data_IF_705920229856
#
_entry.id   IF_705920229856
#
_cell.length_a   1.000
_cell.length_b   1.000
_cell.length_c   1.000
_cell.angle_alpha   90.00
_cell.angle_beta   90.00
_cell.angle_gamma   90.00
#
_symmetry.space_group_name_H-M   'P 1'
#
loop_
_entity.id
_entity.type
_entity.pdbx_description
1 polymer ?
#
# COMPACT_ATOMS: atom_id res chain seq x y z
N UNK A 1 -9.57 -23.90 -1.63
CA UNK A 1 -9.84 -23.68 -2.74
C UNK A 1 -8.06 -23.27 -3.59
N UNK A 2 -8.46 -23.73 -4.66
CA UNK A 2 -6.90 -23.92 -5.55
C UNK A 2 -6.55 -22.24 -5.46
N UNK A 3 -5.34 -21.91 -4.87
CA UNK A 3 -4.65 -20.76 -4.29
C UNK A 3 -3.14 -20.76 -5.55
N UNK A 4 -3.98 -21.17 -7.08
CA UNK A 4 -2.67 -20.95 -8.05
C UNK A 4 -2.78 -19.02 -8.96
N UNK A 5 -1.62 -19.46 -8.75
CA UNK A 5 -1.42 -17.73 -9.62
C UNK A 5 -1.66 -17.82 -11.15
N UNK A 6 -3.45 -17.50 -11.16
CA UNK A 6 -3.23 -17.43 -12.59
C UNK A 6 -3.46 -15.92 -13.26
N UNK A 7 -3.40 -15.51 -15.03
CA UNK A 7 -2.91 -14.10 -15.27
C UNK A 7 -3.87 -13.79 -14.74
N UNK A 8 -5.00 -13.57 -14.22
CA UNK A 8 -5.57 -12.45 -14.14
C UNK A 8 -5.76 -11.78 -12.26
N UNK A 9 -5.04 -12.93 -12.07
CA UNK A 9 -4.79 -12.66 -10.76
C UNK A 9 -3.43 -12.13 -10.49
N UNK A 10 -2.54 -12.25 -11.46
CA UNK A 10 -1.11 -11.48 -11.54
C UNK A 10 -1.43 -10.69 -11.94
N UNK A 11 -2.33 -10.17 -13.08
CA UNK A 11 -2.37 -8.80 -13.17
C UNK A 11 -3.24 -7.82 -11.90
N UNK A 12 -4.09 -8.19 -11.28
CA UNK A 12 -4.99 -7.87 -10.45
C UNK A 12 -3.59 -7.20 -9.27
N UNK A 13 -2.85 -8.21 -8.86
CA UNK A 13 -2.04 -8.01 -7.90
C UNK A 13 -0.92 -7.12 -8.76
N UNK A 14 -0.53 -6.90 -10.30
CA UNK A 14 0.36 -6.02 -10.37
C UNK A 14 0.03 -4.37 -9.90
N UNK A 15 -1.08 -4.15 -10.30
CA UNK A 15 -2.16 -3.02 -10.97
C UNK A 15 -1.15 -2.07 -9.19
N UNK A 16 -1.73 -2.56 -8.28
CA UNK A 16 -1.52 -1.83 -6.48
C UNK A 16 -0.12 -1.19 -6.59
N UNK A 17 0.84 -2.21 -7.11
CA UNK A 17 2.36 -1.20 -6.83
C UNK A 17 2.81 -0.80 -8.11
N UNK A 18 1.93 -0.46 -9.01
CA UNK A 18 2.33 0.05 -10.07
C UNK A 18 1.74 1.70 -9.91
N UNK A 19 0.50 1.59 -8.70
CA UNK A 19 -0.17 2.76 -8.97
C UNK A 19 0.44 3.49 -7.51
N UNK A 20 0.80 2.74 -6.69
CA UNK A 20 1.93 3.07 -5.82
C UNK A 20 3.18 3.83 -5.82
N UNK A 21 3.57 3.31 -6.85
CA UNK A 21 5.00 3.88 -7.45
C UNK A 21 4.88 5.53 -7.98
N UNK A 22 3.25 5.45 -9.28
CA UNK A 22 2.68 6.47 -9.01
C UNK A 22 2.48 7.71 -8.01
N UNK A 23 1.49 6.92 -7.37
CA UNK A 23 1.70 8.13 -6.30
C UNK A 23 2.53 8.36 -5.27
N UNK A 24 3.53 7.83 -5.34
CA UNK A 24 5.20 8.24 -4.55
C UNK A 24 5.55 8.94 -5.72
N UNK A 25 5.68 9.20 -6.77
CA UNK A 25 6.16 10.38 -7.86
C UNK A 25 5.32 11.39 -7.71
N UNK A 26 3.97 11.52 -8.02
CA UNK A 26 3.18 12.39 -7.81
C UNK A 26 3.02 13.30 -6.60
N UNK A 27 3.36 12.41 -5.51
CA UNK A 27 3.37 12.55 -3.82
C UNK A 27 4.42 13.89 -3.95
N UNK A 28 5.96 13.35 -4.59
CA UNK A 28 6.76 14.36 -4.23
C UNK A 28 6.43 15.48 -5.22
N UNK A 29 6.23 15.36 -5.95
CA UNK A 29 5.91 16.90 -7.37
C UNK A 29 4.93 17.98 -6.25
N UNK A 30 4.16 16.80 -5.54
CA UNK A 30 2.87 18.09 -4.52
C UNK A 30 3.12 18.59 -3.38
N UNK A 31 5.07 17.58 -2.70
CA UNK A 31 4.75 17.66 -1.41
C UNK A 31 4.87 19.47 -0.71
N UNK A 32 5.42 20.45 -1.64
CA UNK A 32 5.34 21.43 -1.15
C UNK A 32 3.81 22.45 -1.31
N UNK A 33 3.03 21.88 -1.96
CA UNK A 33 1.42 22.03 -1.96
C UNK A 33 0.33 21.55 -1.26
N UNK A 34 0.55 20.59 -0.21
CA UNK A 34 -0.23 20.20 0.61
C UNK A 34 0.57 19.43 1.59
N UNK A 35 0.04 19.45 2.73
CA UNK A 35 0.57 18.91 4.17
C UNK A 35 0.28 17.89 3.82
N UNK A 36 1.30 16.40 4.04
CA UNK A 36 1.04 15.33 3.70
C UNK A 36 -0.25 14.41 4.57
N UNK A 37 -0.38 14.55 5.55
CA UNK A 37 -1.83 14.01 6.50
C UNK A 37 -2.82 14.28 6.02
N UNK A 38 -2.93 15.73 5.58
CA UNK A 38 -4.10 16.34 4.93
C UNK A 38 -4.23 15.78 3.30
N UNK A 39 -3.33 16.00 2.86
CA UNK A 39 -3.00 14.88 1.79
C UNK A 39 -3.75 13.23 1.30
N UNK A 40 -3.43 12.66 2.35
CA UNK A 40 -4.38 11.47 2.85
C UNK A 40 -5.49 11.79 3.22
N UNK A 41 -5.67 12.93 4.05
CA UNK A 41 -7.30 12.85 4.22
C UNK A 41 -8.07 13.37 2.81
N UNK A 42 -7.56 14.29 2.00
CA UNK A 42 -8.25 14.67 1.18
C UNK A 42 -8.43 13.37 -0.36
N UNK A 43 -7.54 13.24 -0.15
CA UNK A 43 -7.60 11.77 -0.94
C UNK A 43 -8.42 11.00 -0.69
N UNK A 44 -9.16 10.33 0.25
CA UNK A 44 -9.79 9.58 0.93
C UNK A 44 -11.07 10.39 1.25
N UNK A 45 -11.59 11.79 1.34
CA UNK A 45 -12.53 11.72 0.87
C UNK A 45 -12.90 11.95 -0.56
N UNK A 46 -12.22 12.49 -1.70
CA UNK A 46 -12.31 12.11 -2.81
C UNK A 46 -12.81 10.50 -3.08
N UNK A 47 -12.33 9.66 -2.92
CA UNK A 47 -11.98 8.65 -2.82
C UNK A 47 -14.03 7.82 -2.66
N UNK A 48 -14.16 8.26 -1.45
CA UNK A 48 -15.29 8.24 -0.81
C UNK A 48 -15.97 8.67 -1.62
N UNK A 49 -16.43 9.92 -1.89
CA UNK A 49 -17.27 10.34 -3.06
C UNK A 49 -17.50 9.74 -4.18
N UNK A 50 -16.73 9.53 -5.12
CA UNK A 50 -16.52 8.42 -6.18
C UNK A 50 -17.24 7.17 -5.44
N UNK A 51 -16.94 6.44 -4.60
CA UNK A 51 -17.37 5.30 -4.64
C UNK A 51 -19.05 5.54 -3.55
N UNK A 52 -19.68 6.51 -3.41
CA UNK A 52 -20.63 7.00 -2.58
C UNK A 52 -21.92 6.66 -3.58
N UNK A 53 -21.82 6.95 -5.12
CA UNK A 53 -23.11 6.79 -5.55
C UNK A 53 -23.15 5.51 -6.43
N UNK A 54 -21.85 4.84 -6.44
CA UNK A 54 -22.10 3.42 -6.34
C UNK A 54 -22.55 2.32 -5.25
N UNK A 55 -22.53 2.76 -4.12
CA UNK A 55 -22.85 2.13 -2.77
C UNK A 55 -23.68 2.51 -2.09
N UNK A 56 -24.29 3.79 -2.09
CA UNK A 56 -25.15 4.31 -1.24
C UNK A 56 -26.19 3.47 -0.45
N UNK A 57 -26.51 2.54 -0.99
CA UNK A 57 -27.38 1.60 -0.25
C UNK A 57 -26.76 1.06 0.90
N UNK A 58 -25.64 0.69 0.91
CA UNK A 58 -24.89 0.39 2.60
C UNK A 58 -25.28 0.92 3.75
N UNK A 59 -25.83 2.49 3.62
CA UNK A 59 -26.27 2.93 4.60
C UNK A 59 -27.51 2.41 5.20
N UNK A 60 -28.37 2.05 4.46
CA UNK A 60 -29.30 1.28 5.08
C UNK A 60 -29.32 0.79 6.65
N UNK A 61 -30.13 0.99 7.34
CA UNK A 61 -30.27 0.59 8.91
C UNK A 61 -29.93 -0.78 8.79
N UNK A 62 -30.39 -1.90 8.19
CA UNK A 62 -30.57 -3.56 8.00
C UNK A 62 -29.23 -3.49 7.71
N UNK A 63 -28.76 -2.83 7.35
CA UNK A 63 -27.04 -3.35 6.43
C UNK A 63 -26.00 -3.80 7.36
N UNK A 64 -25.25 -5.35 6.89
CA UNK A 64 -24.30 -4.95 7.53
C UNK A 64 -23.08 -4.47 8.01
N UNK A 65 -23.40 -3.24 7.61
CA UNK A 65 -22.37 -2.03 7.66
C UNK A 65 -22.23 -1.95 9.01
N UNK A 66 -23.68 -1.44 9.88
CA UNK A 66 -23.92 -1.53 10.99
C UNK A 66 -23.92 -2.67 11.99
N UNK A 67 -24.40 -3.52 11.60
CA UNK A 67 -23.72 -4.79 12.51
C UNK A 67 -22.54 -5.03 12.57
N UNK A 68 -21.82 -4.93 11.77
CA UNK A 68 -20.20 -5.23 11.95
C UNK A 68 -19.20 -3.60 11.94
N UNK A 69 -19.91 -2.84 12.23
CA UNK A 69 -19.32 -1.16 12.14
C UNK A 69 -17.95 -1.67 12.32
N UNK A 70 -17.83 -1.90 13.97
CA UNK A 70 -16.48 -2.07 14.67
C UNK A 70 -15.33 -2.73 13.41
N UNK A 71 -15.55 -3.61 12.76
CA UNK A 71 -15.08 -4.13 11.70
C UNK A 71 -14.60 -3.24 10.37
N UNK A 72 -15.73 -2.58 10.35
CA UNK A 72 -14.79 -1.58 9.27
C UNK A 72 -14.33 -0.39 9.64
N UNK A 73 -14.28 -0.23 10.89
CA UNK A 73 -13.74 0.95 11.63
C UNK A 73 -12.57 0.76 12.31
N UNK A 74 -11.63 -0.97 12.20
CA UNK A 74 -10.70 -1.59 12.10
C UNK A 74 -9.77 -1.23 10.86
N UNK A 75 -10.66 -1.94 9.86
CA UNK A 75 -10.16 -2.32 8.49
C UNK A 75 -9.88 -0.45 7.67
N UNK A 76 -10.93 0.71 8.23
CA UNK A 76 -10.71 1.85 7.75
C UNK A 76 -9.53 2.58 8.37
N UNK A 77 -9.29 1.88 10.01
CA UNK A 77 -8.53 2.81 10.40
C UNK A 77 -7.10 1.85 9.98
N UNK A 78 -6.56 1.16 9.96
CA UNK A 78 -5.49 0.40 9.46
C UNK A 78 -4.87 0.80 8.13
N UNK A 79 -6.05 0.47 7.20
CA UNK A 79 -5.99 0.56 5.34
C UNK A 79 -5.82 2.06 5.31
N UNK A 80 -7.00 2.81 5.62
CA UNK A 80 -6.73 4.18 5.28
C UNK A 80 -6.50 5.13 6.06
N UNK A 81 -6.23 5.15 7.24
CA UNK A 81 -5.85 6.05 8.34
C UNK A 81 -4.43 5.62 8.40
N UNK A 82 -3.76 4.59 9.06
CA UNK A 82 -2.59 4.39 10.10
C UNK A 82 -1.46 4.64 8.74
N UNK A 83 -1.55 3.35 7.69
CA UNK A 83 -0.61 2.95 7.09
C UNK A 83 0.04 4.37 6.58
N UNK A 84 -0.56 5.10 5.54
CA UNK A 84 -0.28 6.30 5.03
C UNK A 84 0.33 7.36 5.85
N UNK A 85 -0.63 7.65 6.72
CA UNK A 85 -0.31 8.71 8.28
C UNK A 85 1.69 8.31 8.54
N UNK A 86 1.72 7.37 9.01
CA UNK A 86 2.94 6.93 9.31
C UNK A 86 3.60 6.82 8.37
N UNK A 87 3.60 6.34 6.97
CA UNK A 87 4.49 6.38 5.93
C UNK A 87 5.09 7.67 5.53
N UNK A 88 3.87 8.71 5.54
CA UNK A 88 4.21 10.13 5.53
C UNK A 88 5.24 10.69 6.83
N UNK A 89 4.87 10.23 8.45
CA UNK A 89 5.84 10.76 9.52
C UNK A 89 7.15 9.95 8.97
N UNK A 90 6.85 9.24 8.84
CA UNK A 90 8.32 8.19 8.00
C UNK A 90 9.28 8.93 7.29
N UNK A 91 8.82 10.02 6.31
CA UNK A 91 9.85 10.01 5.64
C UNK A 91 9.84 12.01 5.93
N UNK A 92 9.50 12.39 7.05
CA UNK A 92 9.60 13.56 7.58
C UNK A 92 11.21 13.79 7.92
N UNK A 93 11.44 12.42 8.82
CA UNK A 93 12.57 12.20 9.39
C UNK A 93 13.36 10.82 8.79
N UNK A 94 13.29 9.81 7.86
CA UNK A 94 13.85 9.12 7.19
C UNK A 94 14.50 9.46 5.18
N UNK A 95 15.05 8.60 4.60
CA UNK A 95 15.44 8.91 3.70
C UNK A 95 14.02 8.20 3.24
N UNK A 96 14.18 8.44 1.68
CA UNK A 96 13.30 7.59 0.67
C UNK A 96 13.74 6.21 0.26
N UNK A 97 15.03 6.27 0.46
CA UNK A 97 15.60 4.64 0.64
C UNK A 97 15.50 3.90 1.57
N UNK A 98 15.38 4.27 2.93
CA UNK A 98 15.70 3.56 4.01
C UNK A 98 13.67 3.25 3.90
N UNK A 99 12.83 3.71 4.21
CA UNK A 99 11.30 3.59 3.80
C UNK A 99 10.80 2.95 2.94
N UNK A 100 11.85 2.66 2.15
CA UNK A 100 10.94 1.75 0.34
C UNK A 100 11.85 0.87 1.27
N UNK A 101 13.01 0.47 1.67
CA UNK A 101 13.82 -1.19 1.76
C UNK A 101 13.19 -1.09 3.67
N UNK A 102 12.63 -0.39 4.18
CA UNK A 102 11.74 -1.25 5.13
C UNK A 102 10.18 -1.87 4.67
N UNK A 103 9.68 -1.31 3.79
CA UNK A 103 8.89 -1.28 2.80
C UNK A 103 8.74 -3.03 2.30
N UNK A 104 10.05 -2.87 1.18
CA UNK A 104 10.29 -4.13 1.29
C UNK A 104 10.49 -5.57 2.06
N UNK A 105 10.31 -4.90 3.34
CA UNK A 105 10.16 -6.59 4.39
C UNK A 105 8.87 -6.73 4.53
N UNK A 106 7.51 -6.00 3.92
CA UNK A 106 6.79 -6.30 3.75
C UNK A 106 6.08 -7.80 3.97
N UNK A 107 7.16 -8.81 2.71
CA UNK A 107 6.59 -10.33 2.67
C UNK A 107 6.71 -10.88 4.23
N UNK A 108 7.60 -10.15 5.09
CA UNK A 108 7.96 -11.02 6.13
C UNK A 108 7.30 -10.28 7.26
N UNK A 109 7.14 -9.69 7.70
CA UNK A 109 6.15 -9.06 8.15
C UNK A 109 4.69 -9.95 7.84
N UNK A 110 4.23 -9.94 6.95
CA UNK A 110 3.22 -10.36 6.10
C UNK A 110 2.85 -11.66 6.50
N UNK A 111 4.24 -12.92 6.56
CA UNK A 111 3.92 -14.05 7.02
C UNK A 111 4.56 -14.39 8.90
N UNK A 112 5.02 -13.24 9.03
CA UNK A 112 5.10 -13.12 10.41
C UNK A 112 3.60 -12.64 11.45
N UNK A 113 2.72 -11.64 11.12
CA UNK A 113 1.71 -11.56 11.50
C UNK A 113 0.75 -12.85 11.28
N UNK A 114 0.85 -13.39 9.99
CA UNK A 114 -0.13 -14.61 9.57
C UNK A 114 0.32 -15.75 10.53
N UNK A 115 1.27 -15.65 10.93
CA UNK A 115 1.75 -17.38 11.58
C UNK A 115 1.54 -16.37 12.94
N UNK A 116 1.75 -15.58 13.50
CA UNK A 116 1.44 -15.21 14.83
C UNK A 116 -0.10 -15.49 15.12
N UNK A 117 -0.85 -14.96 14.49
CA UNK A 117 -2.47 -14.33 15.11
C UNK A 117 -3.21 -14.83 14.22
N UNK A 118 -2.83 -15.29 12.80
CA UNK A 118 -3.89 -16.39 11.71
C UNK A 118 -3.46 -17.61 11.54
N UNK A 119 -2.43 -18.63 12.27
CA UNK A 119 -2.34 -19.48 12.00
C UNK A 119 -2.05 -20.16 10.51
N UNK A 120 -1.21 -19.18 9.70
CA UNK A 120 -0.61 -19.59 8.74
C UNK A 120 0.77 -20.27 8.76
N UNK A 121 0.50 -21.03 8.04
CA UNK A 121 1.66 -22.16 7.85
C UNK A 121 2.56 -21.01 6.79
N UNK A 122 4.45 -20.81 7.27
CA UNK A 122 5.29 -20.46 6.25
C UNK A 122 5.73 -21.68 5.35
N UNK A 123 5.91 -21.47 4.11
CA UNK A 123 6.49 -22.66 3.21
C UNK A 123 8.32 -21.78 3.51
N UNK A 124 9.07 -23.08 3.47
CA UNK A 124 10.40 -22.60 2.56
C UNK A 124 10.73 -22.20 1.91
N UNK A 125 9.61 -21.97 0.35
CA UNK A 125 9.77 -21.61 -0.58
C UNK A 125 9.43 -20.38 -0.29
N UNK A 126 8.28 -19.61 0.70
CA UNK A 126 8.11 -18.43 0.80
C UNK A 126 9.35 -17.35 1.29
N UNK A 127 9.72 -18.55 2.54
CA UNK A 127 11.33 -17.57 2.86
C UNK A 127 12.13 -17.16 1.90
N UNK A 128 12.61 -18.45 1.02
CA UNK A 128 13.73 -18.11 0.24
C UNK A 128 12.82 -17.03 -1.27
N UNK A 129 11.41 -17.00 -1.61
CA UNK A 129 11.11 -16.03 -2.16
C UNK A 129 11.64 -14.42 -0.99
N UNK A 130 11.04 -14.47 -0.21
CA UNK A 130 11.74 -13.37 0.25
C UNK A 130 12.79 -12.64 0.64
N UNK A 131 13.94 -13.58 0.69
CA UNK A 131 15.15 -13.07 0.72
C UNK A 131 15.44 -12.67 -0.85
N UNK A 132 14.81 -13.25 -1.81
CA UNK A 132 15.26 -13.29 -3.49
C UNK A 132 14.48 -12.14 -3.29
N UNK A 133 13.45 -11.82 -3.10
CA UNK A 133 12.54 -10.91 -3.32
C UNK A 133 13.56 -9.53 -2.91
N UNK A 134 13.73 -9.59 -1.56
CA UNK A 134 14.45 -8.43 -0.76
C UNK A 134 16.03 -7.62 -1.82
N UNK A 135 17.15 -9.13 -2.21
CA UNK A 135 18.05 -8.94 -2.68
C UNK A 135 17.65 -8.13 -4.15
N UNK A 136 16.39 -8.59 -4.45
CA UNK A 136 16.11 -7.84 -5.84
C UNK A 136 16.01 -5.80 -5.80
N UNK A 137 15.33 -5.80 -4.61
CA UNK A 137 14.76 -4.52 -3.70
C UNK A 137 16.05 -3.74 -3.55
N UNK A 138 17.10 -4.67 -2.99
CA UNK A 138 18.28 -3.79 -2.60
C UNK A 138 19.08 -3.41 -4.13
N UNK A 139 19.37 -4.45 -4.94
CA UNK A 139 19.88 -3.99 -6.01
C UNK A 139 19.63 -2.48 -6.61
N UNK A 140 17.30 -2.18 -6.94
CA UNK A 140 17.20 -1.50 -7.07
C UNK A 140 17.85 0.07 -6.45
N UNK A 141 17.57 -0.12 -5.05
CA UNK A 141 18.01 0.98 -4.09
C UNK A 141 19.66 1.58 -3.98
N UNK A 142 19.80 0.51 -4.09
CA UNK A 142 21.75 0.64 -4.40
C UNK A 142 22.31 1.38 -5.90
N UNK A 143 21.36 1.29 -6.51
CA UNK A 143 21.96 1.01 -8.34
C UNK A 143 23.28 0.82 -8.67
N UNK A 144 23.00 -0.75 -7.91
CA UNK A 144 24.19 -1.36 -8.37
C UNK A 144 25.50 -0.95 -7.43
N UNK A 145 25.23 -0.10 -6.78
CA UNK A 145 26.39 0.03 -5.83
C UNK A 145 26.20 -0.12 -4.01
N UNK A 146 26.57 -1.26 -3.58
CA UNK A 146 26.47 -1.59 -1.87
C UNK A 146 27.34 -0.69 -1.41
N UNK A 147 28.20 0.63 -1.64
CA UNK A 147 28.30 1.58 -0.66
C UNK A 147 27.21 2.53 -0.41
N UNK A 148 26.32 2.64 -1.13
CA UNK A 148 24.93 3.45 -0.72
C UNK A 148 24.39 2.78 0.26
N UNK A 149 24.36 1.09 0.74
CA UNK A 149 23.55 0.70 1.85
C UNK A 149 24.68 0.65 3.45
N UNK A 150 25.32 0.78 2.84
CA UNK A 150 26.26 0.65 4.09
C UNK A 150 26.42 1.92 4.86
N UNK A 151 26.06 3.12 4.59
CA UNK A 151 25.73 5.03 4.81
C UNK A 151 24.41 4.85 5.45
N UNK A 152 23.68 3.64 5.41
CA UNK A 152 22.07 3.61 6.04
C UNK A 152 22.26 3.94 7.29
N UNK A 153 21.36 4.47 8.06
CA UNK A 153 21.40 4.89 9.77
C UNK A 153 19.86 5.21 9.43
N UNK A 154 19.95 4.10 11.18
CA UNK A 154 18.08 3.81 11.49
C UNK A 154 17.92 5.18 12.22
N UNK A 155 16.82 5.98 11.87
CA UNK A 155 16.36 7.18 12.54
C UNK A 155 14.73 6.49 13.02
N UNK A 156 13.80 7.69 13.26
CA UNK A 156 12.83 7.52 13.91
C UNK A 156 11.79 7.04 13.30
N UNK A 157 12.47 7.59 12.05
CA UNK A 157 11.29 7.63 10.60
C UNK A 157 11.36 5.86 10.24
N UNK A 158 11.94 5.54 10.27
CA UNK A 158 12.41 3.84 9.72
C UNK A 158 11.33 2.95 10.27
N UNK A 159 11.31 3.57 12.13
CA UNK A 159 10.47 2.73 13.16
C UNK A 159 8.53 3.00 12.25
N UNK A 160 8.92 4.38 12.43
CA UNK A 160 7.51 4.31 11.72
C UNK A 160 6.94 3.72 10.54
N UNK A 161 7.97 3.75 9.81
CA UNK A 161 7.34 2.77 8.47
C UNK A 161 7.19 1.19 9.02
N UNK A 162 7.75 0.57 9.86
CA UNK A 162 8.26 -0.63 10.17
C UNK A 162 6.70 -0.76 11.00
N UNK A 163 6.33 0.28 11.75
CA UNK A 163 4.65 0.29 12.13
C UNK A 163 3.71 0.26 11.13
N UNK A 164 4.12 0.95 10.09
CA UNK A 164 3.05 1.01 8.83
C UNK A 164 3.49 -0.32 8.20
N UNK A 165 4.45 -1.20 7.90
CA UNK A 165 4.10 -2.08 7.33
C UNK A 165 3.35 -3.42 8.37
N UNK A 166 4.12 -3.72 9.44
CA UNK A 166 3.02 -3.85 10.61
C UNK A 166 1.30 -4.07 9.86
N UNK A 167 1.04 -2.30 10.08
CA UNK A 167 -0.34 -2.25 10.13
C UNK A 167 -1.01 -2.57 8.53
N UNK A 168 -0.28 -2.86 7.85
CA UNK A 168 -0.36 -3.33 6.45
C UNK A 168 -0.65 -4.69 6.10
N UNK A 169 0.48 -5.40 7.17
CA UNK A 169 0.25 -6.63 7.00
C UNK A 169 -0.98 -7.21 7.87
N UNK A 170 -1.80 -6.87 9.26
CA UNK A 170 -2.76 -6.94 9.96
C UNK A 170 -4.04 -6.30 9.09
N UNK A 171 -4.00 -5.39 8.42
CA UNK A 171 -4.96 -5.35 7.36
C UNK A 171 -5.69 -6.45 6.18
N UNK A 172 -4.32 -6.54 5.69
CA UNK A 172 -4.67 -7.63 4.55
C UNK A 172 -5.12 -8.74 4.98
N UNK A 173 -4.27 -9.43 5.95
CA UNK A 173 -4.84 -10.67 7.30
C UNK A 173 -6.49 -10.91 7.40
N UNK A 174 -6.65 -9.17 8.07
CA UNK A 174 -8.35 -8.90 8.33
C UNK A 174 -8.90 -9.11 7.08
N UNK A 175 -8.10 -8.71 5.40
CA UNK A 175 -9.62 -8.57 4.95
C UNK A 175 -9.80 -10.05 3.63
N UNK A 176 -8.96 -11.43 4.75
CA UNK A 176 -9.64 -12.90 4.54
C UNK A 176 -10.43 -13.37 5.00
N UNK A 177 -10.70 -12.22 6.76
CA UNK A 177 -11.28 -12.82 7.62
C UNK A 177 -12.67 -12.47 7.65
N UNK A 178 -13.59 -12.73 8.27
CA UNK A 178 -14.86 -11.94 8.72
C UNK A 178 -16.06 -12.64 7.78
N UNK A 179 -17.28 -12.45 8.12
CA UNK A 179 -18.55 -12.22 7.91
C UNK A 179 -18.89 -11.11 7.33
N UNK A 180 -18.63 -10.35 6.13
CA UNK A 180 -19.41 -9.15 5.53
C UNK A 180 -20.73 -9.48 4.60
N UNK A 181 -20.99 -10.93 4.60
CA UNK A 181 -22.10 -11.30 3.99
C UNK A 181 -22.52 -10.55 2.81
N UNK A 182 -22.85 -9.92 2.45
CA UNK A 182 -23.82 -9.16 1.21
C UNK A 182 -22.69 -8.28 0.59
N UNK A 183 -22.44 -7.53 1.79
CA UNK A 183 -21.43 -6.54 0.95
C UNK A 183 -20.04 -6.65 0.75
N UNK A 184 -19.45 -7.84 0.46
CA UNK A 184 -18.44 -8.38 -0.13
C UNK A 184 -18.57 -9.07 -1.28
N UNK A 185 -20.38 -9.02 -2.05
CA UNK A 185 -20.85 -9.68 -3.26
C UNK A 185 -20.22 -8.61 -3.86
N UNK A 186 -20.05 -7.04 -3.89
CA UNK A 186 -19.98 -5.94 -4.46
C UNK A 186 -18.66 -5.04 -3.53
N UNK A 187 -17.74 -4.97 -4.71
CA UNK A 187 -16.74 -4.55 -4.27
C UNK A 187 -16.38 -3.15 -4.05
N UNK A 188 -17.40 -2.55 -4.25
CA UNK A 188 -17.66 -0.97 -4.01
C UNK A 188 -18.20 -0.99 -2.83
N UNK A 189 -19.33 -1.77 -2.55
CA UNK A 189 -19.74 -2.02 -1.31
C UNK A 189 -18.73 -1.85 0.02
N UNK A 190 -18.05 -3.05 -0.34
CA UNK A 190 -16.89 -3.51 1.01
C UNK A 190 -15.59 -2.34 0.93
N UNK A 191 -15.90 -1.69 0.14
CA UNK A 191 -14.33 -0.32 -0.20
C UNK A 191 -15.16 0.49 0.72
N UNK A 192 -16.32 0.72 -0.47
CA UNK A 192 -17.12 2.17 0.83
C UNK A 192 -17.33 1.56 2.21
N UNK A 193 -17.55 0.45 2.83
CA UNK A 193 -17.52 0.49 4.34
C UNK A 193 -16.32 0.53 5.21
N UNK A 194 -15.35 0.26 4.60
CA UNK A 194 -13.79 0.68 5.00
C UNK A 194 -13.75 2.25 5.34
N UNK A 195 -14.01 2.80 3.54
CA UNK A 195 -13.69 3.99 3.39
C UNK A 195 -14.29 5.00 4.31
N UNK A 196 -15.74 4.65 4.58
CA UNK A 196 -16.97 5.73 5.54
C UNK A 196 -15.52 5.81 7.17
N UNK A 197 -15.12 4.88 7.74
CA UNK A 197 -14.65 4.38 8.98
C UNK A 197 -13.39 5.54 8.55
N UNK A 198 -12.66 5.23 7.31
CA UNK A 198 -11.46 5.73 7.13
C UNK A 198 -11.37 7.06 6.96
N UNK A 199 -11.99 8.04 6.17
CA UNK A 199 -12.68 8.91 6.31
C UNK A 199 -12.42 9.73 7.72
N UNK A 200 -13.06 9.22 8.67
CA UNK A 200 -13.04 9.55 10.27
C UNK A 200 -11.90 9.69 10.82
N UNK A 201 -10.93 8.59 10.56
CA UNK A 201 -9.45 8.20 11.27
C UNK A 201 -8.80 9.29 10.81
N UNK A 202 -8.84 9.45 9.29
CA UNK A 202 -7.62 10.16 8.25
C UNK A 202 -8.60 11.99 8.83
N UNK A 203 -9.32 12.32 8.90
CA UNK A 203 -9.80 13.51 9.21
C UNK A 203 -9.31 13.97 10.94
N UNK A 204 -9.40 13.30 11.53
CA UNK A 204 -8.81 13.23 13.18
C UNK A 204 -7.06 13.46 12.76
N UNK A 205 -6.76 12.81 12.11
CA UNK A 205 -5.25 12.48 11.83
C UNK A 205 -4.78 14.04 11.22
N UNK A 206 -5.86 14.56 10.34
CA UNK A 206 -5.71 15.75 9.46
C UNK A 206 -5.85 16.93 10.31
N UNK A 207 -7.10 17.12 11.20
CA UNK A 207 -7.09 18.21 12.31
C UNK A 207 -6.13 18.17 13.18
N UNK A 208 -5.31 17.06 13.54
CA UNK A 208 -4.27 17.24 14.71
C UNK A 208 -2.79 17.78 14.00
N UNK A 209 -2.73 17.52 12.65
CA UNK A 209 -1.55 18.43 11.81
C UNK A 209 -2.05 19.64 11.89
N UNK A 210 -2.95 20.07 11.50
CA UNK A 210 -3.79 21.31 11.41
C UNK A 210 -3.41 22.32 12.89
N UNK A 211 -3.62 21.67 13.68
CA UNK A 211 -3.32 22.18 14.97
C UNK A 211 -1.96 22.06 15.40
N UNK A 212 -0.99 21.44 14.86
CA UNK A 212 0.37 21.47 15.27
C UNK A 212 1.16 22.05 14.61
N UNK A 213 0.70 22.34 13.01
CA UNK A 213 1.40 22.84 11.90
C UNK A 213 1.15 24.03 11.82
N UNK A 214 -0.02 24.45 11.69
CA UNK A 214 -0.59 25.14 11.29
C UNK A 214 -0.41 25.44 9.29
N UNK A 215 -0.78 24.94 8.90
CA UNK A 215 -0.60 24.35 7.00
C UNK A 215 -0.94 25.36 6.41
N UNK A 216 -0.52 25.62 5.18
CA UNK A 216 -1.38 26.44 4.28
C UNK A 216 -1.51 25.42 3.10
N UNK A 217 -2.46 25.31 2.50
CA UNK A 217 -2.60 24.56 1.14
C UNK A 217 -2.32 25.64 -0.16
N UNK A 218 -1.55 25.38 -1.03
CA UNK A 218 -0.82 26.28 -2.25
C UNK A 218 -1.85 25.33 -3.68
N UNK A 219 -3.36 26.15 -3.81
CA UNK A 219 -4.16 25.19 -4.74
C UNK A 219 -4.22 25.65 -5.85
N UNK A 220 -3.85 24.90 -6.63
CA UNK A 220 -3.05 24.93 -8.57
C UNK A 220 -3.97 23.80 -9.37
N UNK A 221 -4.34 23.91 -10.65
CA UNK A 221 -4.16 23.20 -11.50
C UNK A 221 -3.53 21.39 -11.21
N UNK A 222 -2.31 22.10 -11.20
CA UNK A 222 -1.73 20.60 -11.15
C UNK A 222 -1.93 19.48 -9.92
N UNK A 223 -2.36 20.72 -8.62
CA UNK A 223 -2.57 20.28 -7.11
C UNK A 223 -4.30 19.07 -7.26
N UNK A 224 -4.79 20.05 -8.39
CA UNK A 224 -6.38 19.13 -8.61
C UNK A 224 -6.10 18.09 -9.23
N UNK A 225 -5.00 18.01 -10.18
CA UNK A 225 -4.45 16.78 -11.48
C UNK A 225 -4.21 15.43 -10.31
N UNK A 226 -3.46 16.21 -9.81
CA UNK A 226 -2.36 15.07 -8.44
C UNK A 226 -3.96 14.52 -7.69
N UNK A 227 -4.82 15.21 -7.06
CA UNK A 227 -5.66 14.77 -6.54
C UNK A 227 -6.26 13.79 -6.99
N UNK A 228 -7.01 14.13 -8.25
CA UNK A 228 -7.61 12.65 -8.79
C UNK A 228 -7.33 11.90 -9.09
N UNK A 229 -5.94 12.12 -9.78
CA UNK A 229 -5.19 10.89 -9.81
C UNK A 229 -4.83 9.60 -8.43
N UNK A 230 -4.72 10.50 -7.30
CA UNK A 230 -4.25 9.99 -5.89
C UNK A 230 -5.67 8.87 -5.41
N UNK A 231 -6.79 9.54 -5.89
CA UNK A 231 -8.04 9.38 -5.59
C UNK A 231 -9.04 8.06 -6.03
N UNK A 232 -8.39 8.44 -7.48
CA UNK A 232 -8.94 7.55 -8.44
C UNK A 232 -8.04 5.99 -8.51
N UNK A 233 -6.58 6.34 -8.64
CA UNK A 233 -5.76 5.44 -9.03
C UNK A 233 -5.42 4.24 -7.43
N UNK A 234 -4.34 5.05 -6.88
CA UNK A 234 -3.87 5.13 -6.06
C UNK A 234 -4.81 4.30 -4.67
N UNK A 235 -6.03 5.05 -4.81
CA UNK A 235 -7.29 5.02 -3.24
C UNK A 235 -8.00 3.92 -4.07
N UNK A 236 -9.00 3.76 -5.03
CA UNK A 236 -10.19 3.22 -5.28
C UNK A 236 -9.80 1.78 -6.40
N UNK A 237 -8.84 1.86 -7.40
CA UNK A 237 -8.26 1.30 -8.38
C UNK A 237 -7.32 0.12 -7.96
N UNK A 238 -6.43 0.90 -6.74
CA UNK A 238 -4.96 -0.04 -6.15
C UNK A 238 -5.77 -1.10 -5.00
N UNK A 239 -6.41 -0.43 -3.86
CA UNK A 239 -7.21 -0.84 -2.96
C UNK A 239 -8.45 -2.04 -3.46
N UNK A 240 -9.40 -1.63 -4.28
CA UNK A 240 -10.01 -3.01 -5.53
C UNK A 240 -8.81 -4.08 -5.92
N UNK A 241 -7.73 -3.92 -6.24
CA UNK A 241 -7.09 -5.00 -6.92
C UNK A 241 -6.49 -5.60 -5.76
N UNK A 242 -5.75 -4.80 -4.93
CA UNK A 242 -5.17 -5.64 -3.58
C UNK A 242 -6.53 -6.37 -2.95
N UNK A 243 -7.52 -5.91 -2.62
CA UNK A 243 -8.46 -6.59 -2.05
C UNK A 243 -8.93 -8.10 -2.19
N UNK A 244 -9.01 -7.89 -3.86
CA UNK A 244 -9.57 -8.54 -4.76
C UNK A 244 -8.85 -10.02 -4.66
N UNK A 245 -6.90 -9.80 -4.65
CA UNK A 245 -5.90 -10.41 -5.18
C UNK A 245 -5.43 -11.09 -3.78
N UNK A 246 -5.62 -10.25 -2.65
CA UNK A 246 -5.35 -10.92 -1.35
C UNK A 246 -6.03 -12.22 -0.73
N UNK A 247 -7.93 -11.67 -1.32
CA UNK A 247 -8.59 -12.94 -1.16
C UNK A 247 -8.44 -14.41 -2.18
N UNK A 248 -7.48 -14.29 -3.49
CA UNK A 248 -7.48 -14.88 -4.09
C UNK A 248 -6.31 -16.03 -3.82
N UNK A 249 -5.41 -15.01 -3.50
CA UNK A 249 -4.01 -16.61 -3.34
C UNK A 249 -3.67 -15.76 -1.83
N UNK A 250 -3.96 -15.39 -1.03
CA UNK A 250 -4.10 -15.48 0.21
C UNK A 250 -2.69 -13.73 0.98
N UNK A 251 -2.75 -13.35 1.74
CA UNK A 251 -1.66 -12.18 2.28
C UNK A 251 -0.21 -12.41 1.85
N UNK A 252 0.00 -13.86 2.17
CA UNK A 252 1.84 -13.92 1.75
C UNK A 252 2.21 -14.08 0.68
N UNK A 253 1.44 -14.70 -0.29
CA UNK A 253 1.91 -14.07 -1.78
C UNK A 253 1.50 -12.74 -2.28
N UNK A 254 0.44 -12.65 -2.16
CA UNK A 254 0.18 -11.00 -2.63
C UNK A 254 1.52 -10.11 -2.12
N UNK A 255 1.89 -10.11 -0.88
CA UNK A 255 2.93 -9.12 -0.26
C UNK A 255 4.34 -9.43 -0.93
N UNK A 256 4.16 -9.91 -1.81
CA UNK A 256 5.77 -10.01 -2.67
C UNK A 256 5.66 -9.10 -3.88
N UNK A 257 4.17 -9.47 -4.59
CA UNK A 257 3.95 -8.09 -5.51
C UNK A 257 4.39 -6.24 -5.16
N UNK A 258 4.05 -6.37 -3.89
CA UNK A 258 4.76 -4.59 -3.63
C UNK A 258 5.94 -4.41 -3.61
N UNK A 259 6.71 -5.74 -3.80
CA UNK A 259 8.45 -5.51 -3.91
C UNK A 259 8.72 -4.88 -5.62
N UNK A 260 7.48 -4.93 -6.67
CA UNK A 260 7.34 -4.44 -7.35
C UNK A 260 7.47 -2.67 -7.53
N UNK A 261 7.01 -2.14 -6.31
CA UNK A 261 6.74 -0.63 -6.02
C UNK A 261 7.93 -0.04 -6.58
N UNK A 262 9.10 -0.07 -6.12
CA UNK A 262 10.46 0.44 -6.18
C UNK A 262 10.76 0.42 -7.88
N UNK A 263 10.96 -0.63 -8.42
CA UNK A 263 11.31 -1.34 -9.80
C UNK A 263 10.06 0.05 -10.58
N UNK A 264 8.94 -0.22 -10.46
CA UNK A 264 7.95 1.01 -10.91
C UNK A 264 8.51 2.26 -11.01
N UNK A 265 8.59 2.40 -9.97
CA UNK A 265 8.97 4.32 -9.26
C UNK A 265 10.52 4.25 -10.09
N UNK A 266 11.40 3.59 -10.60
CA UNK A 266 12.51 3.57 -11.17
C UNK A 266 12.22 4.20 -12.03
N UNK A 267 11.23 2.61 -13.17
CA UNK A 267 11.31 2.89 -14.05
C UNK A 267 10.65 4.40 -14.80
N UNK A 268 9.99 4.52 -13.99
CA UNK A 268 9.10 5.99 -14.55
C UNK A 268 10.00 7.06 -13.83
N UNK A 269 10.36 7.13 -12.83
CA UNK A 269 11.48 8.53 -12.70
C UNK A 269 12.49 7.77 -14.07
N UNK A 270 12.67 7.06 -14.29
CA UNK A 270 13.57 7.10 -15.53
C UNK A 270 13.15 7.79 -16.80
N UNK A 271 11.66 6.89 -17.31
CA UNK A 271 10.62 7.60 -18.23
C UNK A 271 10.34 9.13 -18.23
N UNK A 272 10.82 9.80 -16.92
CA UNK A 272 10.17 10.77 -16.85
C UNK A 272 11.09 12.05 -17.10
N UNK A 273 12.00 11.52 -16.33
CA UNK A 273 13.30 11.94 -16.23
C UNK A 273 14.40 12.12 -17.80
N UNK A 274 14.14 10.89 -18.77
CA UNK A 274 15.35 10.80 -19.84
C UNK A 274 16.17 10.01 -19.17
N UNK A 275 15.96 9.36 -18.31
CA UNK A 275 17.21 8.94 -17.79
C UNK A 275 17.56 6.88 -18.46
N UNK A 276 18.45 6.25 -19.39
CA UNK A 276 18.41 5.27 -19.84
C UNK A 276 18.01 4.08 -18.80
N UNK A 277 17.20 2.95 -18.99
CA UNK A 277 17.53 1.70 -18.03
C UNK A 277 18.88 1.44 -17.73
N UNK A 278 19.27 1.02 -16.33
CA UNK A 278 20.48 -0.02 -16.47
C UNK A 278 20.11 -1.05 -16.22
N UNK A 279 21.40 -2.24 -16.34
CA UNK A 279 21.32 -3.25 -16.02
C UNK A 279 20.84 -4.14 -15.05
N UNK A 280 21.21 -2.75 -13.84
CA UNK A 280 20.59 -3.33 -12.50
C UNK A 280 19.05 -3.46 -12.44
N UNK A 281 18.71 -2.61 -13.21
CA UNK A 281 17.10 -2.78 -13.14
C UNK A 281 16.55 -4.25 -13.49
N UNK A 282 17.38 -4.72 -14.72
CA UNK A 282 17.17 -5.96 -15.60
C UNK A 282 17.05 -6.97 -14.10
N UNK A 283 18.15 -7.14 -13.44
CA UNK A 283 18.90 -7.66 -12.24
C UNK A 283 17.60 -8.12 -11.23
N UNK A 284 17.39 -6.88 -11.08
CA UNK A 284 16.46 -6.38 -9.68
C UNK A 284 14.74 -7.61 -10.24
N UNK A 285 14.60 -6.75 -11.20
CA UNK A 285 13.44 -7.19 -11.83
C UNK A 285 13.34 -9.56 -11.91
N UNK A 286 14.53 -9.43 -12.42
CA UNK A 286 14.50 -10.90 -12.18
C UNK A 286 14.65 -11.22 -10.95
N UNK A 287 15.09 -10.79 -10.04
CA UNK A 287 15.38 -11.49 -8.32
C UNK A 287 13.58 -11.22 -7.92
N UNK A 288 13.08 -9.85 -8.14
CA UNK A 288 11.70 -9.94 -7.67
C UNK A 288 10.69 -10.55 -8.08
N UNK A 289 10.76 -10.95 -9.30
CA UNK A 289 9.86 -11.96 -10.14
C UNK A 289 10.22 -13.28 -9.72
N UNK A 290 11.55 -13.61 -9.84
CA UNK A 290 11.58 -15.13 -9.52
C UNK A 290 11.24 -15.20 -7.74
N UNK A 291 11.20 -14.40 -6.85
CA UNK A 291 10.74 -13.95 -5.56
C UNK A 291 9.27 -14.72 -5.51
N UNK A 292 8.68 -13.34 -6.13
CA UNK A 292 7.19 -13.92 -6.41
C UNK A 292 6.92 -15.25 -7.26
N UNK A 293 7.79 -16.15 -8.16
CA UNK A 293 7.49 -17.15 -8.70
C UNK A 293 7.52 -18.41 -7.70
N UNK A 294 9.15 -18.28 -6.91
CA UNK A 294 9.26 -19.13 -5.60
C UNK A 294 7.89 -19.03 -4.37
N UNK A 295 7.72 -18.28 -4.35
CA UNK A 295 6.24 -17.60 -2.77
C UNK A 295 5.47 -18.45 -3.38
N UNK A 296 4.47 -18.80 -4.69
CA UNK A 296 4.00 -19.39 -5.08
C UNK A 296 3.76 -21.04 -5.35
N UNK A 297 5.27 -21.75 -4.86
CA UNK A 297 5.32 -22.66 -5.08
C UNK A 297 4.94 -23.92 -3.40
N UNK A 298 4.01 -24.74 -3.36
CA UNK A 298 4.04 -25.28 -2.41
C UNK A 298 4.81 -26.52 -1.42
#
# INVERSE_FOLDING_TARGET
>A
MNHKLNPATIFLLVIPPLLWAGNAVVGRMIHEMVPPITLNFIRWVLAFLILLPMAFHIYRRDSMLWRNWRRYAVLGLLGVGLYNALQYLALQSSTPINVTLVAASMPVWMMMVGSLFFQAKVSRWQLAGAVLSIVGVLIVLSRGEIRQLLSLHLVLGDIFMIIATITWSVYSWLLTRGNDGELRNHWADFLLAQVSFGVLWSGLFSATEWVVTKPVIHWSPMLFAALAFVAIGPAVIAFRCWGLGVQRVGPNIAAFFNNLTPLFAALMSAAFLGEAPHVFHALAFMCIVGGIILSSRR
#
